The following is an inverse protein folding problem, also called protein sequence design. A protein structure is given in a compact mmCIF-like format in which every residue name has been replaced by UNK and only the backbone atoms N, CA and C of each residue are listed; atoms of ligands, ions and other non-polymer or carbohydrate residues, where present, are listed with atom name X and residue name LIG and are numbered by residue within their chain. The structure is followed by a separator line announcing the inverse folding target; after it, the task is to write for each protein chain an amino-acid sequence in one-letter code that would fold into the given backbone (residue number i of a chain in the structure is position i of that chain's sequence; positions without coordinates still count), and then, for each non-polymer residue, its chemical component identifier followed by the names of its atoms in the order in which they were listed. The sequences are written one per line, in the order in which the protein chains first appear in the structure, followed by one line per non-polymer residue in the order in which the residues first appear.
data_IF_486978921748
#
_entry.id   IF_486978921748
#
_cell.length_a   1.000
_cell.length_b   1.000
_cell.length_c   1.000
_cell.angle_alpha   90.00
_cell.angle_beta   90.00
_cell.angle_gamma   90.00
#
_symmetry.space_group_name_H-M   'P 1'
#
loop_
_entity.id
_entity.type
_entity.pdbx_description
1 polymer ?
#
# COMPACT_ATOMS: atom_id res chain seq x y z
N UNK A 1 43.97 -39.95 -12.73
CA UNK A 1 43.86 -38.81 -12.69
C UNK A 1 41.75 -38.43 -12.08
N UNK A 2 42.26 -37.49 -11.03
CA UNK A 2 41.16 -36.70 -10.49
C UNK A 2 40.61 -35.23 -11.41
N UNK A 3 39.59 -35.05 -11.43
CA UNK A 3 39.14 -33.92 -12.51
C UNK A 3 39.55 -32.57 -11.52
N UNK A 4 39.34 -31.44 -12.22
CA UNK A 4 39.84 -30.18 -11.29
C UNK A 4 38.44 -29.95 -10.84
N UNK A 5 38.20 -29.44 -9.40
CA UNK A 5 36.78 -28.92 -8.38
C UNK A 5 36.65 -27.56 -9.14
N UNK A 6 35.90 -27.25 -9.99
CA UNK A 6 35.60 -25.39 -10.15
C UNK A 6 35.34 -25.04 -8.90
N UNK A 7 35.89 -23.82 -8.94
CA UNK A 7 35.63 -22.82 -7.85
C UNK A 7 34.02 -22.88 -7.91
N UNK A 8 33.17 -22.43 -6.45
CA UNK A 8 31.97 -22.43 -6.58
C UNK A 8 31.44 -20.79 -6.81
N UNK A 9 30.49 -20.33 -7.50
CA UNK A 9 30.43 -18.37 -8.24
C UNK A 9 29.93 -18.29 -6.52
N UNK A 10 30.39 -16.72 -6.35
CA UNK A 10 30.20 -15.87 -5.46
C UNK A 10 28.99 -15.62 -5.36
N UNK A 11 28.97 -15.55 -3.85
CA UNK A 11 27.36 -15.61 -3.33
C UNK A 11 26.54 -13.92 -4.53
N UNK A 12 25.80 -13.91 -5.13
CA UNK A 12 25.39 -12.56 -5.69
C UNK A 12 24.91 -11.61 -4.10
N UNK A 13 25.42 -10.83 -3.88
CA UNK A 13 25.47 -9.81 -3.10
C UNK A 13 23.94 -9.49 -2.76
N UNK A 14 23.12 -10.09 -1.96
CA UNK A 14 21.84 -9.51 -1.60
C UNK A 14 22.30 -7.95 -1.58
N UNK A 15 21.23 -6.93 -2.39
CA UNK A 15 21.32 -5.66 -2.10
C UNK A 15 20.50 -5.51 -1.29
N UNK A 16 21.64 -5.64 -0.06
CA UNK A 16 20.66 -4.72 1.18
C UNK A 16 20.16 -3.28 0.83
N UNK A 17 18.97 -3.78 0.92
CA UNK A 17 17.99 -2.07 1.29
C UNK A 17 18.98 -1.58 1.65
N UNK A 18 19.25 -0.28 1.77
CA UNK A 18 20.35 1.04 2.59
C UNK A 18 19.13 1.47 3.20
N UNK A 19 18.93 1.56 4.36
CA UNK A 19 18.14 1.67 5.66
C UNK A 19 17.96 3.59 5.05
N UNK A 20 16.94 4.31 4.46
CA UNK A 20 16.79 5.31 4.52
C UNK A 20 16.87 6.15 5.38
N UNK A 21 17.75 7.19 4.66
CA UNK A 21 18.22 8.29 5.42
C UNK A 21 17.75 8.95 5.72
N UNK A 22 17.25 9.51 7.09
CA UNK A 22 16.89 10.53 7.92
C UNK A 22 16.57 11.56 7.67
N UNK A 23 14.91 11.46 7.08
CA UNK A 23 14.91 12.68 6.46
C UNK A 23 14.73 12.84 4.53
N UNK A 24 14.55 11.82 4.38
CA UNK A 24 14.60 11.46 2.44
C UNK A 24 12.72 11.76 2.29
N UNK A 25 12.38 12.40 1.31
CA UNK A 25 11.11 12.70 0.60
C UNK A 25 10.32 11.58 0.63
N UNK A 26 9.01 11.41 1.26
CA UNK A 26 8.17 10.29 0.86
C UNK A 26 8.60 9.19 -0.39
N UNK A 27 8.87 8.23 -0.23
CA UNK A 27 9.34 7.54 -2.13
C UNK A 27 7.80 7.49 -2.29
N UNK A 28 7.87 7.96 -4.05
CA UNK A 28 6.87 7.66 -5.00
C UNK A 28 5.73 6.84 -4.69
N UNK A 29 5.61 5.89 -3.99
CA UNK A 29 5.07 4.73 -3.44
C UNK A 29 4.41 5.13 -2.21
N UNK A 30 4.92 5.63 -1.31
CA UNK A 30 4.32 6.32 0.12
C UNK A 30 3.54 7.72 -0.13
N UNK A 31 3.83 8.30 -0.98
CA UNK A 31 2.65 9.34 -1.41
C UNK A 31 1.23 8.85 -2.40
N UNK A 32 1.42 7.83 -2.54
CA UNK A 32 0.28 6.74 -3.37
C UNK A 32 -0.62 6.51 -1.99
N UNK A 33 -0.03 6.40 -1.01
CA UNK A 33 -0.67 5.56 0.24
C UNK A 33 -0.98 6.69 1.56
N UNK A 34 -0.56 8.40 1.01
CA UNK A 34 -0.95 9.04 1.64
C UNK A 34 -1.83 9.40 1.17
N UNK A 35 -2.55 9.70 -0.18
CA UNK A 35 -3.62 10.22 -0.79
C UNK A 35 -4.84 9.12 -1.53
N UNK A 36 -5.78 9.47 -0.65
CA UNK A 36 -7.16 8.61 -1.65
C UNK A 36 -7.54 9.34 -2.74
N UNK A 37 -8.09 8.47 -3.59
CA UNK A 37 -9.48 8.88 -4.53
C UNK A 37 -10.64 8.57 -4.38
N UNK A 38 -11.67 9.72 -4.23
CA UNK A 38 -13.02 9.21 -3.85
C UNK A 38 -13.50 8.34 -5.09
N UNK A 39 -13.96 7.47 -5.18
CA UNK A 39 -14.73 6.45 -6.38
C UNK A 39 -16.21 7.00 -6.44
N UNK A 40 -16.72 7.53 -5.57
CA UNK A 40 -17.83 7.87 -6.24
C UNK A 40 -18.21 8.94 -7.62
N UNK A 41 -18.73 8.40 -8.57
CA UNK A 41 -18.40 8.63 -9.94
C UNK A 41 -18.60 10.16 -10.60
N UNK A 42 -19.55 10.70 -9.19
CA UNK A 42 -19.43 12.10 -9.29
C UNK A 42 -19.05 12.94 -8.59
N UNK A 43 -17.86 12.55 -7.71
CA UNK A 43 -16.90 12.94 -6.92
C UNK A 43 -15.67 13.15 -7.33
N UNK A 44 -15.03 12.14 -7.19
CA UNK A 44 -13.39 12.22 -7.86
C UNK A 44 -12.75 12.95 -7.20
N UNK A 45 -13.10 13.42 -5.89
CA UNK A 45 -12.17 14.31 -5.08
C UNK A 45 -10.80 13.44 -4.43
N UNK A 46 -9.68 13.90 -4.33
CA UNK A 46 -8.80 13.22 -4.21
C UNK A 46 -8.34 13.60 -2.35
N UNK A 47 -8.16 12.68 -1.58
CA UNK A 47 -8.01 13.27 0.28
C UNK A 47 -7.13 12.67 0.65
N UNK A 48 -6.21 13.25 1.34
CA UNK A 48 -4.96 12.93 2.11
C UNK A 48 -5.65 12.06 3.13
N UNK A 49 -4.72 10.93 3.49
CA UNK A 49 -4.94 10.63 5.24
C UNK A 49 -4.87 11.05 6.32
N UNK A 50 -4.84 12.41 6.74
CA UNK A 50 -5.00 13.06 8.09
C UNK A 50 -6.54 14.22 7.28
N UNK A 51 -6.61 13.98 5.83
CA UNK A 51 -7.95 14.85 6.26
C UNK A 51 -9.56 13.84 6.32
N UNK A 52 -8.78 12.89 5.75
CA UNK A 52 -10.15 11.43 6.30
C UNK A 52 -10.72 10.36 7.70
N UNK A 53 -11.14 10.45 8.14
CA UNK A 53 -11.44 9.46 9.08
C UNK A 53 -11.47 7.98 8.59
N UNK A 54 -10.58 7.20 8.70
CA UNK A 54 -10.26 5.68 8.52
C UNK A 54 -10.64 5.17 9.79
N UNK A 55 -11.61 3.90 9.65
CA UNK A 55 -12.61 2.99 10.34
C UNK A 55 -13.09 1.88 9.69
N UNK A 56 -13.12 1.07 10.55
CA UNK A 56 -13.63 -0.41 10.48
C UNK A 56 -15.42 -0.31 10.90
N UNK A 57 -16.35 -0.29 9.67
CA UNK A 57 -17.12 -1.05 9.92
C UNK A 57 -17.85 -1.72 10.11
N UNK A 58 -17.39 -3.02 10.31
CA UNK A 58 -17.56 -3.99 10.14
C UNK A 58 -17.22 -4.79 8.71
N UNK A 59 -17.21 -4.28 7.86
CA UNK A 59 -16.77 -4.78 6.50
C UNK A 59 -15.35 -4.68 5.84
N UNK A 60 -14.16 -4.20 6.52
CA UNK A 60 -13.08 -4.12 6.58
C UNK A 60 -13.19 -2.23 6.68
N UNK A 61 -11.71 -2.13 6.11
CA UNK A 61 -11.06 -0.41 7.00
C UNK A 61 -11.85 0.63 5.41
N UNK A 62 -12.52 1.52 5.96
CA UNK A 62 -13.14 2.47 5.02
C UNK A 62 -12.60 3.90 5.87
N UNK A 63 -12.86 4.91 4.69
CA UNK A 63 -13.04 6.80 4.71
C UNK A 63 -14.53 6.35 4.23
N UNK A 64 -15.01 7.66 5.27
CA UNK A 64 -16.25 8.58 4.06
C UNK A 64 -15.75 9.66 3.59
N UNK A 65 -15.89 9.72 2.30
CA UNK A 65 -16.20 11.32 1.53
C UNK A 65 -16.11 12.35 2.27
N UNK A 66 -15.79 13.44 2.82
CA UNK A 66 -16.20 14.49 3.25
C UNK A 66 -17.07 14.98 2.35
N UNK A 67 -17.35 15.07 1.43
CA UNK A 67 -17.47 15.80 0.09
C UNK A 67 -19.49 15.15 -0.05
N UNK A 68 -19.29 14.38 -0.47
CA UNK A 68 -19.99 12.66 -0.87
C UNK A 68 -20.70 12.25 -0.06
N UNK A 69 -20.22 11.35 0.81
CA UNK A 69 -20.48 10.81 1.99
C UNK A 69 -20.00 9.26 1.15
N UNK A 70 -19.92 8.84 0.07
CA UNK A 70 -19.50 7.87 -0.37
C UNK A 70 -18.45 7.07 0.48
N UNK A 71 -18.53 5.75 0.16
CA UNK A 71 -17.71 4.61 1.54
C UNK A 71 -16.32 4.26 0.36
N UNK A 72 -15.19 4.80 0.61
CA UNK A 72 -13.95 4.58 -0.25
C UNK A 72 -13.30 3.00 1.00
N UNK A 73 -13.07 1.72 0.26
CA UNK A 73 -12.42 1.00 1.03
C UNK A 73 -10.87 0.90 0.96
N UNK A 74 -10.11 0.54 2.08
CA UNK A 74 -8.75 0.50 2.09
C UNK A 74 -8.57 -0.71 2.82
N UNK A 75 -7.31 -1.09 2.67
CA UNK A 75 -6.42 -1.91 3.00
C UNK A 75 -5.24 -1.09 4.22
N UNK A 76 -5.00 -2.32 5.26
CA UNK A 76 -4.15 -1.58 6.36
C UNK A 76 -3.04 -2.69 5.89
N UNK A 77 -1.88 -2.23 5.70
CA UNK A 77 -0.64 -3.43 5.59
C UNK A 77 0.24 -2.75 6.72
N UNK A 78 1.37 -3.56 6.77
CA UNK A 78 2.39 -3.17 7.87
C UNK A 78 3.52 -3.37 7.22
N UNK A 79 4.79 -2.28 6.68
CA UNK A 79 5.89 -2.64 5.82
C UNK A 79 6.74 -3.37 7.12
N UNK A 80 7.68 -3.79 6.47
CA UNK A 80 8.61 -4.41 6.61
C UNK A 80 9.85 -3.49 7.83
N UNK A 81 9.21 -2.19 8.19
CA UNK A 81 9.70 -1.18 9.05
C UNK A 81 9.00 -1.23 10.37
N UNK A 82 7.26 -2.18 9.86
CA UNK A 82 6.48 -1.59 11.40
C UNK A 82 5.85 -0.37 11.02
N UNK A 83 6.01 0.02 10.01
CA UNK A 83 4.66 1.10 9.65
C UNK A 83 3.86 0.99 9.34
N UNK A 84 2.19 1.20 9.90
CA UNK A 84 1.11 1.16 9.22
C UNK A 84 0.96 1.95 8.21
N UNK A 85 0.86 1.35 7.02
CA UNK A 85 0.99 1.92 5.74
C UNK A 85 -0.84 1.69 5.00
N UNK A 86 -1.71 2.66 4.62
CA UNK A 86 -3.36 2.25 3.83
C UNK A 86 -3.06 2.77 2.89
N UNK A 87 -3.42 1.26 1.71
CA UNK A 87 -3.97 1.10 -0.08
C UNK A 87 -5.48 1.65 0.11
N UNK A 88 -5.72 2.26 -0.97
CA UNK A 88 -6.99 2.53 -1.40
C UNK A 88 -7.01 1.07 -2.15
N UNK A 89 -8.22 0.12 -1.75
CA UNK A 89 -8.74 -0.69 -2.86
C UNK A 89 -9.12 -0.04 -3.92
N UNK A 90 -8.92 -0.90 -5.27
CA UNK A 90 -9.73 -0.53 -6.46
C UNK A 90 -11.19 -0.66 -6.69
N UNK A 91 -12.04 -2.03 -5.84
CA UNK A 91 -13.15 -2.11 -5.92
C UNK A 91 -13.97 -2.31 -4.17
N UNK A 92 -15.34 -2.56 -4.27
CA UNK A 92 -15.92 -3.19 -3.65
C UNK A 92 -14.80 -4.74 -2.81
N UNK A 93 -14.41 -5.24 -1.84
CA UNK A 93 -14.42 -6.90 -1.94
C UNK A 93 -15.39 -7.52 -2.62
N UNK A 94 -15.10 -8.23 -3.54
CA UNK A 94 -16.09 -8.61 -4.40
C UNK A 94 -16.82 -9.83 -3.50
N UNK A 95 -18.32 -9.73 -3.59
CA UNK A 95 -18.74 -10.35 -3.04
C UNK A 95 -18.94 -11.47 -4.06
N UNK A 96 -18.60 -12.83 -4.01
CA UNK A 96 -18.10 -13.45 -5.41
C UNK A 96 -19.21 -13.55 -6.34
N UNK A 97 -18.51 -13.35 -7.34
CA UNK A 97 -19.13 -13.50 -9.13
C UNK A 97 -19.00 -14.73 -8.53
N UNK A 98 -20.18 -15.75 -8.69
CA UNK A 98 -21.11 -16.67 -8.66
C UNK A 98 -21.66 -16.75 -9.79
N UNK A 99 -20.77 -17.17 -10.87
CA UNK A 99 -21.68 -17.35 -12.52
C UNK A 99 -21.52 -18.85 -12.85
#
# INVERSE_FOLDING_TARGET
MRPPVRPAPEPRERRTSLPRPPGAPPTELSWRMTVFTCRNQSCGTQWETSDVVIKDEGQGLLFRCPLCGARNYLERFEDDEGNVLYEQMEGRPYLGDLS
#
